data_IF_671464278312
#
_entry.id   IF_671464278312
#
_cell.length_a   1.000
_cell.length_b   1.000
_cell.length_c   1.000
_cell.angle_alpha   90.00
_cell.angle_beta   90.00
_cell.angle_gamma   90.00
#
_symmetry.space_group_name_H-M   'P 1'
#
loop_
_entity.id
_entity.type
_entity.pdbx_description
1 polymer ?
#
# COMPACT_ATOMS: atom_id res chain seq x y z
N UNK A 1 -10.36 5.91 -2.07
CA UNK A 1 -10.26 6.77 -3.24
C UNK A 1 -8.70 6.96 -3.57
N UNK A 2 -7.90 7.49 -2.09
CA UNK A 2 -6.45 7.88 -2.11
C UNK A 2 -5.57 6.95 -3.82
N UNK A 3 -5.47 5.56 -3.58
CA UNK A 3 -4.93 4.40 -4.53
C UNK A 3 -5.64 4.93 -6.12
N UNK A 4 -6.43 5.55 -6.04
CA UNK A 4 -6.93 5.61 -7.07
C UNK A 4 -7.29 6.72 -7.85
N UNK A 5 -6.25 8.21 -6.86
CA UNK A 5 -5.80 9.41 -7.03
C UNK A 5 -5.45 9.56 -9.08
N UNK A 6 -6.01 10.37 -9.97
CA UNK A 6 -5.57 10.08 -11.52
C UNK A 6 -4.32 11.04 -11.35
N UNK A 7 -3.29 11.43 -10.49
CA UNK A 7 -1.91 11.84 -10.56
C UNK A 7 -1.32 10.89 -10.35
N UNK A 8 -1.23 9.55 -9.89
CA UNK A 8 -0.52 8.97 -9.61
C UNK A 8 -0.04 7.86 -10.51
N UNK A 9 -1.18 8.20 -11.99
CA UNK A 9 -0.96 7.69 -13.05
C UNK A 9 -0.35 8.41 -14.01
N UNK A 10 -0.82 9.70 -14.27
CA UNK A 10 -0.68 10.58 -15.05
C UNK A 10 1.08 10.98 -14.55
N UNK A 11 0.98 11.44 -13.72
CA UNK A 11 2.38 12.52 -13.26
C UNK A 11 3.17 11.42 -12.92
N UNK A 12 3.34 10.76 -12.24
CA UNK A 12 3.45 9.55 -11.28
C UNK A 12 4.09 8.06 -12.05
N UNK A 13 3.53 7.80 -13.53
CA UNK A 13 3.62 7.29 -14.78
C UNK A 13 3.21 5.80 -14.15
N UNK A 14 2.81 5.38 -12.77
CA UNK A 14 1.95 4.33 -12.46
C UNK A 14 1.27 3.64 -13.38
N UNK A 15 1.88 2.24 -14.21
CA UNK A 15 0.90 1.75 -14.97
C UNK A 15 -0.61 1.65 -14.45
N UNK A 16 -1.33 1.67 -15.30
CA UNK A 16 -2.94 1.62 -15.06
C UNK A 16 -3.33 0.77 -15.71
N UNK A 17 -2.63 -0.49 -15.09
CA UNK A 17 -3.11 -1.95 -15.17
C UNK A 17 -3.75 -2.09 -14.15
N UNK A 18 -4.37 -3.51 -13.88
CA UNK A 18 -4.96 -4.03 -12.59
C UNK A 18 -4.18 -3.79 -11.60
N UNK A 19 -2.92 -4.65 -11.93
CA UNK A 19 -1.65 -5.20 -11.44
C UNK A 19 -1.35 -3.74 -10.43
N UNK A 20 -1.32 -2.47 -11.41
CA UNK A 20 -0.43 -1.06 -11.07
C UNK A 20 -1.54 -0.74 -10.01
N UNK A 21 -2.69 -0.76 -10.21
CA UNK A 21 -3.87 -0.17 -9.52
C UNK A 21 -3.88 -1.33 -8.04
N UNK A 22 -3.63 -2.22 -7.79
CA UNK A 22 -3.66 -3.69 -7.11
C UNK A 22 -2.12 -2.76 -6.05
N UNK A 23 -1.24 -2.60 -6.83
CA UNK A 23 0.13 -1.76 -6.21
C UNK A 23 -0.02 -0.68 -5.41
N UNK A 24 -1.29 -0.03 -6.03
CA UNK A 24 -1.42 1.57 -4.91
C UNK A 24 -2.00 1.59 -4.05
N UNK A 25 -3.20 0.49 -4.24
CA UNK A 25 -4.28 -0.39 -2.80
C UNK A 25 -3.00 -0.28 -2.21
N UNK A 26 -2.25 -1.77 -2.11
CA UNK A 26 -1.54 -2.26 -1.05
C UNK A 26 -0.64 -1.35 -0.67
N UNK A 27 -0.45 -0.11 -1.51
CA UNK A 27 0.78 0.65 -1.18
C UNK A 27 0.17 1.69 0.63
N UNK A 28 -1.02 2.34 0.00
CA UNK A 28 -1.47 3.15 0.59
C UNK A 28 -2.32 2.54 1.73
N UNK A 29 -2.56 0.85 1.89
CA UNK A 29 -3.13 0.67 2.73
C UNK A 29 -2.01 0.19 3.92
N UNK A 30 -0.41 -0.88 3.34
CA UNK A 30 0.53 -0.81 4.12
C UNK A 30 0.67 1.03 5.11
N UNK A 31 0.56 2.04 4.33
CA UNK A 31 1.15 3.66 4.82
C UNK A 31 -0.16 3.59 6.07
N UNK A 32 -1.10 3.33 6.18
CA UNK A 32 -2.10 3.06 7.30
C UNK A 32 -2.23 2.05 8.39
N UNK A 33 -1.43 1.02 8.13
CA UNK A 33 -0.95 0.03 8.75
C UNK A 33 0.19 0.17 9.59
N UNK A 34 1.22 1.14 9.30
CA UNK A 34 2.52 1.60 9.83
C UNK A 34 2.41 2.91 10.73
N UNK A 35 1.18 3.14 10.41
CA UNK A 35 0.28 4.44 11.21
C UNK A 35 -0.46 3.29 12.69
N UNK A 36 -1.26 2.90 12.31
CA UNK A 36 -1.43 1.83 13.33
C UNK A 36 -0.80 1.26 14.40
N UNK A 37 0.31 0.83 13.65
CA UNK A 37 1.29 0.05 14.52
C UNK A 37 2.21 1.13 15.10
N UNK A 38 2.24 2.56 15.19
CA UNK A 38 2.94 3.04 15.80
C UNK A 38 1.47 3.79 17.82
N UNK A 39 0.98 3.43 17.59
CA UNK A 39 -0.24 3.62 18.20
C UNK A 39 -0.27 2.17 19.29
N UNK A 40 0.94 1.00 19.35
CA UNK A 40 0.60 0.21 19.89
C UNK A 40 0.00 -1.03 19.84
N UNK A 41 -0.35 -1.79 21.18
CA UNK A 41 -1.38 -3.04 21.16
C UNK A 41 -2.69 -2.78 20.91
N UNK A 42 -2.84 -1.17 21.37
CA UNK A 42 -4.19 -0.84 21.17
C UNK A 42 -4.73 -0.91 20.69
N UNK A 43 -4.02 -0.99 19.06
CA UNK A 43 -4.84 -1.12 17.76
C UNK A 43 -4.76 -2.12 16.92
N UNK A 44 -4.40 -3.01 17.74
CA UNK A 44 -4.10 -4.36 17.15
C UNK A 44 -5.64 -4.97 16.25
N UNK A 45 -6.80 -4.99 17.07
CA UNK A 45 -7.88 -6.07 16.70
C UNK A 45 -8.32 -4.77 15.01
N UNK A 46 -8.22 -3.42 14.73
CA UNK A 46 -8.26 -2.82 14.24
C UNK A 46 -7.11 -3.25 12.69
N UNK A 47 -6.14 -3.23 13.15
CA UNK A 47 -5.19 -3.38 11.84
C UNK A 47 -5.74 -5.50 11.37
N UNK A 48 -5.88 -5.54 12.61
CA UNK A 48 -5.98 -7.12 11.79
C UNK A 48 -7.80 -7.49 11.50
N UNK A 49 -8.69 -6.82 11.11
CA UNK A 49 -9.86 -6.13 10.44
C UNK A 49 -9.88 -5.80 9.38
N UNK A 50 -8.14 -4.60 9.30
CA UNK A 50 -8.95 -3.69 8.12
C UNK A 50 -7.40 -4.82 7.30
N UNK A 51 -6.88 -5.75 7.47
CA UNK A 51 -5.87 -6.42 6.62
C UNK A 51 -7.00 -7.28 6.23
N UNK A 52 -7.74 -8.23 7.02
CA UNK A 52 -9.01 -9.44 6.80
C UNK A 52 -9.70 -8.86 5.82
N UNK A 53 -10.29 -7.43 5.54
CA UNK A 53 -11.04 -7.05 4.83
C UNK A 53 -10.51 -6.48 3.22
N UNK A 54 -8.98 -5.93 3.74
CA UNK A 54 -8.34 -6.14 2.16
C UNK A 54 -8.02 -8.09 1.70
N UNK A 55 -8.14 -8.41 2.30
CA UNK A 55 -7.74 -9.65 1.66
C UNK A 55 -9.26 -10.45 0.94
N UNK A 56 -10.38 -10.19 1.61
CA UNK A 56 -11.70 -10.67 1.15
C UNK A 56 -11.90 -9.52 0.02
N UNK A 57 -11.53 -8.53 -0.21
CA UNK A 57 -11.56 -7.87 -1.55
C UNK A 57 -10.87 -7.94 -2.98
N UNK A 58 -9.13 -8.24 -2.37
CA UNK A 58 -8.66 -9.24 -3.26
C UNK A 58 -9.03 -10.18 -3.77
N UNK A 59 -9.46 -11.53 -3.03
CA UNK A 59 -9.85 -12.81 -3.40
C UNK A 59 -10.83 -12.62 -4.27
N UNK A 60 -11.81 -11.54 -3.77
CA UNK A 60 -13.09 -11.53 -4.79
C UNK A 60 -12.83 -11.60 -6.18
N UNK A 61 -11.58 -10.19 -6.06
CA UNK A 61 -11.29 -9.54 -7.63
C UNK A 61 -10.57 -10.33 -8.30
N UNK A 62 -9.76 -11.07 -7.91
CA UNK A 62 -8.75 -12.41 -8.65
C UNK A 62 -9.86 -13.86 -9.04
N UNK A 63 -10.78 -14.23 -8.23
CA UNK A 63 -11.56 -15.38 -8.39
C UNK A 63 -12.16 -14.78 -9.77
N UNK A 64 -12.99 -13.46 -9.83
CA UNK A 64 -13.86 -13.04 -11.13
C UNK A 64 -12.45 -12.73 -12.38
N UNK A 65 -11.10 -13.03 -12.58
CA UNK A 65 -10.37 -13.03 -13.16
C UNK A 65 -10.23 -14.33 -13.69
N UNK A 66 -10.78 -15.06 -13.34
CA UNK A 66 -10.11 -16.93 -13.70
C UNK A 66 -9.21 -17.12 -13.21
N UNK A 67 -8.48 -16.82 -11.87
CA UNK A 67 -7.30 -17.37 -11.35
C UNK A 67 -7.71 -18.25 -10.28
N UNK A 68 -8.43 -19.03 -10.73
CA UNK A 68 -9.56 -19.99 -10.11
C UNK A 68 -8.27 -21.38 -9.01
N UNK A 69 -7.11 -21.12 -10.11
CA UNK A 69 -6.50 -22.88 -10.06
C UNK A 69 -5.38 -23.20 -8.75
N UNK A 70 -5.54 -22.09 -8.10
CA UNK A 70 -4.59 -22.01 -7.01
C UNK A 70 -5.21 -22.53 -5.60
N UNK A 71 -5.37 -23.12 -4.54
CA UNK A 71 -5.73 -23.21 -3.60
C UNK A 71 -5.80 -22.13 -2.53
N UNK A 72 -7.14 -21.52 -2.21
CA UNK A 72 -7.25 -20.38 -1.57
C UNK A 72 -5.99 -19.99 -0.53
N UNK A 73 -5.65 -21.20 0.17
CA UNK A 73 -4.83 -20.62 1.53
C UNK A 73 -3.02 -20.13 0.59
N UNK A 74 -3.16 -20.76 -0.60
CA UNK A 74 -1.90 -20.35 -1.18
C UNK A 74 -1.77 -18.89 -1.71
N UNK A 75 -2.90 -18.27 -2.34
CA UNK A 75 -3.50 -17.05 -2.48
C UNK A 75 -3.30 -16.14 -1.13
N UNK A 76 -3.94 -16.04 -0.41
CA UNK A 76 -3.81 -15.28 0.79
C UNK A 76 -2.60 -15.21 1.53
N UNK A 77 -1.91 -16.56 1.25
CA UNK A 77 -0.46 -16.53 2.19
C UNK A 77 0.22 -15.78 0.92
N UNK A 78 0.19 -15.64 -0.22
CA UNK A 78 0.62 -14.20 -1.29
C UNK A 78 0.20 -13.34 -0.79
N UNK A 79 -0.58 -12.76 -0.60
CA UNK A 79 -0.97 -11.48 -0.39
C UNK A 79 -0.60 -10.87 0.49
N UNK A 80 -0.51 -11.65 1.82
CA UNK A 80 0.16 -11.80 3.41
C UNK A 80 1.57 -11.41 3.40
N UNK A 81 2.03 -12.01 2.39
CA UNK A 81 3.77 -11.97 2.22
C UNK A 81 3.91 -10.78 1.06
N UNK A 82 3.23 -10.42 0.56
CA UNK A 82 3.67 -9.35 -0.56
C UNK A 82 2.97 -7.92 0.41
N UNK A 83 2.04 -8.18 1.17
CA UNK A 83 1.78 -6.97 2.17
C UNK A 83 2.53 -6.65 3.32
N UNK A 84 3.61 -7.54 3.70
CA UNK A 84 4.24 -8.25 5.07
C UNK A 84 5.51 -7.13 4.25
N UNK A 85 6.08 -7.91 3.07
CA UNK A 85 7.32 -7.15 2.23
C UNK A 85 6.73 -5.44 1.75
N UNK A 86 6.49 -4.95 1.62
CA UNK A 86 5.66 -3.94 1.75
C UNK A 86 5.79 -3.22 2.76
N UNK A 87 5.25 -3.17 3.82
CA UNK A 87 5.51 -2.72 5.18
C UNK A 87 6.27 -2.24 5.71
N UNK A 88 7.32 -3.29 5.30
CA UNK A 88 9.13 -3.52 6.08
C UNK A 88 9.54 -2.68 5.03
N UNK A 89 9.79 -2.79 3.91
CA UNK A 89 10.35 -1.84 2.61
C UNK A 89 9.58 -0.63 3.18
N UNK A 90 8.53 0.06 3.12
CA UNK A 90 8.43 1.23 3.50
C UNK A 90 8.61 1.88 4.75
N UNK A 91 8.36 1.19 5.70
CA UNK A 91 9.25 1.23 7.43
C UNK A 91 10.57 1.54 6.93
N UNK A 92 11.37 1.03 6.55
CA UNK A 92 12.79 1.20 6.78
C UNK A 92 13.34 2.38 5.39
N UNK A 93 12.86 2.80 4.38
CA UNK A 93 12.23 3.73 3.88
C UNK A 93 12.26 4.90 4.54
N UNK A 94 11.40 5.21 4.70
CA UNK A 94 10.56 6.71 5.63
C UNK A 94 11.74 6.31 7.27
N UNK A 95 11.70 5.76 7.71
CA UNK A 95 13.19 6.01 8.74
C UNK A 95 14.51 6.01 8.26
N UNK A 96 14.72 5.93 6.90
CA UNK A 96 16.13 6.33 6.05
C UNK A 96 17.04 5.61 6.32
N UNK A 97 16.88 4.15 6.83
CA UNK A 97 17.70 3.12 7.18
C UNK A 97 17.58 1.89 5.51
N UNK A 98 16.84 2.74 5.07
CA UNK A 98 16.77 2.03 3.02
C UNK A 98 16.55 3.30 2.29
N UNK A 99 17.30 3.02 0.86
CA UNK A 99 16.62 4.17 -0.02
C UNK A 99 14.80 3.47 -0.20
N UNK A 100 14.18 4.46 0.03
CA UNK A 100 12.91 4.27 -0.47
C UNK A 100 12.25 4.54 -1.51
N UNK A 101 13.35 5.64 -2.74
CA UNK A 101 13.67 5.11 -4.35
C UNK A 101 13.38 3.56 -4.65
N UNK A 102 14.12 2.97 -3.93
CA UNK A 102 14.45 1.57 -4.67
C UNK A 102 13.38 0.79 -3.87
N UNK A 103 12.23 1.05 -2.45
CA UNK A 103 11.11 0.42 -2.03
C UNK A 103 9.80 1.01 -2.71
N UNK A 104 9.86 2.49 -3.86
CA UNK A 104 9.20 2.19 -4.33
C UNK A 104 9.23 2.03 -5.95
N UNK A 105 10.44 1.36 -6.53
CA UNK A 105 10.12 0.94 -7.91
C UNK A 105 10.22 -0.59 -7.78
N UNK A 106 10.90 -1.39 -6.94
CA UNK A 106 10.55 -2.67 -6.28
C UNK A 106 8.54 -3.09 -6.14
N UNK A 107 8.22 -2.40 -5.40
CA UNK A 107 6.67 -2.35 -5.63
C UNK A 107 5.71 -1.93 -5.94
N UNK A 108 6.11 -0.28 -6.84
CA UNK A 108 4.97 -0.35 -7.79
C UNK A 108 5.52 0.09 -9.43
N UNK A 109 6.79 0.01 -9.34
CA UNK A 109 7.01 0.01 -11.03
C UNK A 109 7.11 -1.18 -10.94
N UNK A 110 7.80 -2.33 -10.04
CA UNK A 110 8.03 -3.84 -10.32
C UNK A 110 9.54 -4.36 -11.63
N UNK A 111 8.97 -4.83 -12.93
CA UNK A 111 9.71 -5.01 -14.01
C UNK A 111 9.50 -3.96 -15.21
N UNK A 112 8.10 -2.75 -14.82
CA UNK A 112 8.11 -1.83 -15.48
C UNK A 112 9.40 -0.82 -15.72
N UNK A 113 9.99 -0.33 -17.12
CA UNK A 113 10.57 1.10 -17.26
C UNK A 113 10.34 2.16 -16.18
N UNK A 114 10.69 2.60 -15.44
CA UNK A 114 10.64 3.81 -14.33
C UNK A 114 11.85 4.56 -14.58
N UNK A 115 11.45 6.33 -14.66
CA UNK A 115 12.19 7.36 -15.07
C UNK A 115 12.47 7.35 -13.29
N UNK A 116 13.97 8.15 -13.19
CA UNK A 116 14.26 8.93 -11.88
C UNK A 116 13.43 9.58 -11.07
N UNK A 117 12.79 10.34 -12.73
CA UNK A 117 11.49 11.56 -11.83
C UNK A 117 10.52 11.21 -11.68
N UNK A 118 9.78 10.19 -12.19
CA UNK A 118 8.55 9.27 -11.63
C UNK A 118 9.39 8.84 -10.06
N UNK A 119 9.77 7.98 -9.93
CA UNK A 119 10.31 7.59 -9.10
C UNK A 119 10.50 8.40 -7.65
N UNK A 120 10.89 9.70 -8.00
CA UNK A 120 10.86 10.78 -7.11
C UNK A 120 9.10 11.31 -7.15
N UNK A 121 8.82 11.70 -7.71
CA UNK A 121 7.85 12.16 -7.93
C UNK A 121 6.72 10.87 -6.95
N UNK A 122 6.90 9.91 -7.48
CA UNK A 122 6.10 9.28 -6.22
C UNK A 122 6.32 8.82 -4.92
N UNK A 123 7.75 8.53 -4.62
CA UNK A 123 8.47 9.02 -3.42
C UNK A 123 8.09 10.03 -2.14
N UNK A 124 8.30 11.13 -3.31
CA UNK A 124 7.42 12.34 -2.48
C UNK A 124 6.25 12.79 -1.99
N UNK A 125 5.10 11.93 -2.94
CA UNK A 125 3.70 12.03 -2.93
C UNK A 125 3.26 11.17 -1.64
N UNK A 126 4.50 9.54 -1.80
CA UNK A 126 4.15 8.70 -0.78
C UNK A 126 4.41 9.34 0.85
N UNK A 127 5.52 9.82 0.77
CA UNK A 127 6.34 10.64 1.95
C UNK A 127 5.47 11.90 2.17
N UNK A 128 4.95 12.59 1.49
CA UNK A 128 4.05 13.83 2.02
C UNK A 128 2.17 12.79 2.62
N UNK A 129 2.21 11.86 1.98
CA UNK A 129 1.01 11.05 2.58
C UNK A 129 1.49 10.58 4.14
N UNK A 130 2.56 9.76 3.86
CA UNK A 130 2.48 9.10 5.55
C UNK A 130 2.91 10.27 6.16
N UNK A 131 3.48 11.74 6.12
CA UNK A 131 3.59 12.36 7.23
C UNK A 131 2.14 13.20 7.59
N UNK A 132 1.37 13.00 6.44
CA UNK A 132 -0.62 13.42 6.87
C UNK A 132 -0.96 12.57 7.46
N UNK A 133 -1.15 11.05 7.29
CA UNK A 133 -1.27 10.39 8.31
C UNK A 133 -0.82 10.30 9.25
N UNK A 134 0.38 10.50 10.14
CA UNK A 134 1.15 11.13 11.16
C UNK A 134 0.16 11.80 11.99
N UNK A 135 -0.17 12.65 11.06
CA UNK A 135 -0.47 13.89 12.10
C UNK A 135 -2.04 14.01 12.32
N UNK A 136 -2.92 12.57 11.58
CA UNK A 136 -4.11 12.76 11.67
C UNK A 136 -4.53 11.69 13.47
N UNK A 137 -4.97 12.27 13.97
CA UNK A 137 -5.93 11.51 15.30
C UNK A 137 -6.27 10.25 15.23
N UNK A 138 -5.28 9.36 16.16
CA UNK A 138 -6.25 7.97 16.00
C UNK A 138 -7.89 7.86 16.06
N UNK A 139 -8.35 8.54 16.63
CA UNK A 139 -10.46 8.33 16.67
C UNK A 139 -10.51 8.91 14.91
N UNK A 140 -10.05 9.76 14.52
CA UNK A 140 -10.41 9.85 13.05
C UNK A 140 -9.79 9.06 12.03
N UNK A 141 -8.35 8.87 12.48
CA UNK A 141 -8.31 7.34 11.73
C UNK A 141 -9.44 6.60 11.31
N UNK A 142 -9.92 5.73 12.79
CA UNK A 142 -10.42 4.73 13.35
C UNK A 142 -12.14 5.31 12.90
N UNK A 143 -12.15 6.62 12.41
CA UNK A 143 -13.43 7.28 11.72
C UNK A 143 -13.99 7.02 10.71
N UNK A 144 -12.55 6.38 10.09
CA UNK A 144 -12.42 6.99 8.57
C UNK A 144 -12.09 8.24 7.98
N UNK A 145 -12.05 9.21 8.57
CA UNK A 145 -11.88 10.76 8.18
C UNK A 145 -9.98 10.84 8.51
N UNK A 146 -10.10 10.28 7.34
CA UNK A 146 -8.28 10.50 6.60
C UNK A 146 -8.14 11.73 5.87
N UNK A 147 -7.53 12.63 6.12
CA UNK A 147 -7.87 14.04 5.52
C UNK A 147 -8.22 13.62 3.80
N UNK A 148 -8.66 14.59 3.23
CA UNK A 148 -8.22 14.57 1.55
C UNK A 148 -7.59 15.83 0.70
#
# INVERSE_FOLDING_TARGET
MEARQPIWYRDGKVPDTLEGRFDMVSTVLSLVLLRLEHEGEALTPQTILLTELFIDDMDGTLRQLGIGDIIVGKHVGKIMGALGGRLGAFRDGFAGKADLGEAVRRNIFRDDPSSNAAVDFVSGRLAALHAGLAAIPTSDVLGGKIAR
#
